data_IF_083490126990
#
_entry.id   IF_083490126990
#
_cell.length_a   1.000
_cell.length_b   1.000
_cell.length_c   1.000
_cell.angle_alpha   90.00
_cell.angle_beta   90.00
_cell.angle_gamma   90.00
#
_symmetry.space_group_name_H-M   'P 1'
#
loop_
_entity.id
_entity.type
_entity.pdbx_description
1 polymer ?
#
# COMPACT_ATOMS: atom_id res chain seq x y z
N UNK A 1 -2.91 17.01 4.18
CA UNK A 1 -3.48 16.46 2.65
C UNK A 1 -4.86 14.99 3.25
N UNK A 2 -5.73 15.28 3.24
CA UNK A 2 -6.77 14.54 3.22
C UNK A 2 -7.56 13.41 2.97
N UNK A 3 -7.05 12.26 3.13
CA UNK A 3 -7.28 10.85 2.44
C UNK A 3 -8.76 10.32 2.54
N UNK A 4 -9.40 10.94 1.24
CA UNK A 4 -10.57 10.25 1.12
C UNK A 4 -10.93 8.80 0.71
N UNK A 5 -10.32 7.99 1.71
CA UNK A 5 -11.00 6.74 1.85
C UNK A 5 -12.41 6.17 1.04
N UNK A 6 -13.24 7.12 1.35
CA UNK A 6 -14.93 7.11 0.93
C UNK A 6 -15.46 6.84 -0.68
N UNK A 7 -14.52 7.02 -1.60
CA UNK A 7 -14.66 6.82 -3.08
C UNK A 7 -15.13 5.07 -2.78
N UNK A 8 -16.52 4.69 -2.77
CA UNK A 8 -16.88 3.87 -3.56
C UNK A 8 -16.39 3.45 -5.04
N UNK A 9 -15.94 2.62 -4.60
CA UNK A 9 -14.36 1.90 -5.91
C UNK A 9 -14.89 2.03 -6.92
N UNK A 10 -15.80 2.02 -7.58
CA UNK A 10 -16.35 2.18 -8.80
C UNK A 10 -16.69 3.92 -9.14
N UNK A 11 -16.31 4.63 -8.93
CA UNK A 11 -16.54 6.52 -9.14
C UNK A 11 -15.58 7.28 -9.71
N UNK A 12 -14.38 7.01 -8.90
CA UNK A 12 -12.95 7.08 -9.53
C UNK A 12 -11.82 6.26 -9.43
N UNK A 13 -11.46 5.99 -10.04
CA UNK A 13 -10.70 4.54 -10.08
C UNK A 13 -8.61 5.15 -10.03
N UNK A 14 -8.96 6.44 -10.62
CA UNK A 14 -7.65 6.99 -10.77
C UNK A 14 -7.28 7.33 -10.03
N UNK A 15 -8.02 8.65 -9.13
CA UNK A 15 -7.98 8.98 -7.97
C UNK A 15 -7.65 8.59 -6.91
N UNK A 16 -8.10 7.00 -6.67
CA UNK A 16 -7.83 6.48 -5.41
C UNK A 16 -6.38 5.69 -6.01
N UNK A 17 -6.00 5.43 -7.24
CA UNK A 17 -4.57 4.86 -7.54
C UNK A 17 -3.68 5.64 -7.18
N UNK A 18 -3.78 7.24 -7.31
CA UNK A 18 -3.01 8.33 -7.24
C UNK A 18 -2.93 8.64 -5.54
N UNK A 19 -3.86 8.36 -5.06
CA UNK A 19 -4.04 8.82 -3.64
C UNK A 19 -2.92 7.88 -2.35
N UNK A 20 -3.30 6.46 -3.15
CA UNK A 20 -2.50 4.47 -2.71
C UNK A 20 -1.60 5.23 -3.05
N UNK A 21 -1.16 5.25 -4.37
CA UNK A 21 0.30 5.81 -4.88
C UNK A 21 1.02 6.68 -4.05
N UNK A 22 0.37 7.75 -3.67
CA UNK A 22 1.33 9.12 -2.96
C UNK A 22 1.05 8.50 -1.31
N UNK A 23 0.52 7.78 -0.58
CA UNK A 23 0.59 7.45 0.27
C UNK A 23 1.79 6.01 0.11
N UNK A 24 2.25 5.29 -0.50
CA UNK A 24 3.07 4.08 -0.66
C UNK A 24 4.45 5.23 -0.90
N UNK A 25 4.32 6.31 -2.08
CA UNK A 25 5.58 7.29 -1.85
C UNK A 25 6.00 7.75 -0.88
N UNK A 26 4.61 8.68 0.08
CA UNK A 26 5.69 9.02 1.41
C UNK A 26 5.71 7.87 2.58
N UNK A 27 5.29 6.47 2.62
CA UNK A 27 6.06 5.79 3.39
C UNK A 27 7.31 5.50 2.91
N UNK A 28 7.47 5.23 1.62
CA UNK A 28 8.95 5.19 1.00
C UNK A 28 9.74 5.90 1.15
N UNK A 29 9.26 7.34 1.21
CA UNK A 29 10.19 8.21 1.89
C UNK A 29 10.82 7.95 2.95
N UNK A 30 9.85 7.84 4.17
CA UNK A 30 9.85 7.74 5.36
C UNK A 30 10.94 6.73 5.86
N UNK A 31 10.58 5.37 5.01
CA UNK A 31 11.27 4.22 5.10
C UNK A 31 12.93 4.51 4.61
N UNK A 32 13.00 4.82 3.60
CA UNK A 32 14.20 5.19 3.13
C UNK A 32 15.16 6.01 3.73
N UNK A 33 14.73 6.85 4.38
CA UNK A 33 15.44 7.83 5.19
C UNK A 33 15.99 7.06 6.96
N UNK A 34 14.64 6.39 7.10
CA UNK A 34 15.45 5.34 8.39
C UNK A 34 16.38 4.39 7.72
N UNK A 35 16.28 3.93 6.87
CA UNK A 35 17.23 3.19 6.11
C UNK A 35 18.53 3.61 5.82
N UNK A 36 18.40 4.52 5.49
CA UNK A 36 19.89 5.79 5.39
C UNK A 36 20.52 5.92 6.77
N UNK A 37 19.79 6.13 7.58
CA UNK A 37 20.67 6.64 9.34
C UNK A 37 20.38 5.22 10.28
N UNK A 38 20.40 3.89 9.89
CA UNK A 38 20.77 2.91 10.13
C UNK A 38 21.62 2.27 9.40
N UNK A 39 21.87 2.30 7.92
CA UNK A 39 22.93 2.21 6.97
C UNK A 39 23.47 3.19 6.29
N UNK A 40 24.26 3.58 7.04
CA UNK A 40 25.20 4.67 6.56
C UNK A 40 26.31 4.40 5.13
N UNK A 41 25.54 4.82 4.21
CA UNK A 41 26.01 4.55 2.98
C UNK A 41 27.51 5.31 2.61
N UNK A 42 28.48 4.76 2.04
CA UNK A 42 29.52 5.24 1.54
C UNK A 42 29.97 6.56 0.60
N UNK A 43 28.55 6.50 -0.22
CA UNK A 43 28.62 7.65 -1.03
C UNK A 43 27.33 8.17 -1.21
N UNK A 44 27.03 9.80 -1.25
CA UNK A 44 25.85 10.21 -1.35
C UNK A 44 24.98 9.98 -2.94
N UNK A 45 25.96 8.97 -3.84
CA UNK A 45 24.98 8.52 -5.25
C UNK A 45 24.43 7.04 -4.68
N UNK A 46 24.95 6.51 -4.16
CA UNK A 46 24.60 5.10 -3.69
C UNK A 46 23.13 5.36 -2.45
N UNK A 47 23.32 6.19 -1.85
CA UNK A 47 22.82 6.88 -0.73
C UNK A 47 21.23 6.92 -2.09
N UNK A 48 21.75 7.87 -2.81
CA UNK A 48 20.30 8.35 -3.51
C UNK A 48 19.70 7.10 -4.17
N UNK A 49 20.56 6.46 -4.75
CA UNK A 49 19.84 5.02 -6.21
C UNK A 49 19.18 4.03 -4.60
N UNK A 50 19.80 4.37 -3.93
CA UNK A 50 18.64 2.99 -2.71
C UNK A 50 17.54 3.22 -2.22
N UNK A 51 17.70 4.98 -1.88
CA UNK A 51 15.88 5.57 -1.47
C UNK A 51 15.43 5.51 -2.78
N UNK A 52 15.70 6.35 -4.12
CA UNK A 52 14.76 5.95 -5.04
C UNK A 52 14.13 5.13 -5.56
N UNK A 53 15.29 4.02 -5.33
CA UNK A 53 14.80 2.24 -5.34
C UNK A 53 13.67 2.15 -5.13
N UNK A 54 13.85 2.09 -3.26
CA UNK A 54 12.79 1.94 -1.70
C UNK A 54 11.55 2.68 -2.50
N UNK A 55 11.55 4.03 -2.35
CA UNK A 55 10.59 4.55 -2.49
C UNK A 55 9.74 4.18 -3.87
N UNK A 56 10.42 4.57 -5.35
CA UNK A 56 9.82 3.78 -6.50
C UNK A 56 8.88 2.33 -6.43
N UNK A 57 9.52 1.84 -5.16
CA UNK A 57 8.79 -0.14 -4.95
C UNK A 57 7.81 0.21 -4.23
N UNK A 58 7.33 1.27 -3.17
CA UNK A 58 6.58 1.39 -2.53
C UNK A 58 5.50 2.17 -2.98
N UNK A 59 5.47 3.30 -4.28
CA UNK A 59 4.76 4.10 -4.59
C UNK A 59 3.74 2.62 -5.63
N UNK A 60 4.84 1.96 -6.62
CA UNK A 60 4.44 0.94 -6.82
C UNK A 60 3.35 0.13 -6.71
N UNK A 61 3.80 -0.59 -5.01
CA UNK A 61 2.55 -1.11 -4.70
C UNK A 61 1.88 -0.80 -4.52
N UNK A 62 1.35 0.54 -4.03
CA UNK A 62 0.23 1.47 -3.51
C UNK A 62 -0.41 1.59 -4.84
N UNK A 63 0.65 1.50 -5.89
CA UNK A 63 -0.16 2.22 -7.24
C UNK A 63 -0.90 0.54 -7.41
N UNK A 64 -0.69 -0.68 -7.37
CA UNK A 64 -0.95 -1.64 -7.70
C UNK A 64 -2.24 -2.46 -7.07
N UNK A 65 -2.16 -1.99 -5.74
CA UNK A 65 -3.17 -2.07 -4.20
C UNK A 65 -3.91 -1.30 -4.84
N UNK A 66 -3.84 -0.13 -5.34
CA UNK A 66 -5.11 0.92 -5.71
C UNK A 66 -5.98 -0.15 -7.12
N UNK A 67 -5.27 -0.30 -7.84
CA UNK A 67 -5.78 -0.72 -9.48
C UNK A 67 -6.39 -2.20 -8.78
N UNK A 68 -5.60 -2.93 -8.27
CA UNK A 68 -6.26 -4.64 -7.73
C UNK A 68 -7.64 -3.90 -7.34
N UNK A 69 -7.69 -3.31 -6.51
CA UNK A 69 -9.07 -3.03 -5.57
C UNK A 69 -10.53 -2.29 -6.33
N UNK A 70 -10.14 -1.48 -7.34
CA UNK A 70 -10.64 -0.63 -8.07
C UNK A 70 -11.11 -2.24 -9.23
N UNK A 71 -10.09 -2.62 -9.63
CA UNK A 71 -10.52 -3.76 -10.50
C UNK A 71 -11.75 -4.88 -10.20
N UNK A 72 -11.28 -5.52 -8.75
CA UNK A 72 -11.70 -6.49 -8.06
C UNK A 72 -13.58 -5.73 -7.68
N UNK A 73 -13.49 -5.02 -7.36
CA UNK A 73 -14.81 -3.80 -7.13
C UNK A 73 -15.67 -3.91 -8.17
N UNK A 74 -15.23 -3.72 -9.40
CA UNK A 74 -15.78 -3.57 -10.68
C UNK A 74 -16.38 -4.74 -11.26
N UNK A 75 -15.54 -5.78 -10.69
CA UNK A 75 -15.65 -7.30 -11.52
C UNK A 75 -17.34 -7.81 -10.27
N UNK A 76 -16.86 -7.51 -8.99
CA UNK A 76 -17.82 -8.60 -8.26
C UNK A 76 -18.97 -7.48 -7.91
N UNK A 77 -19.13 -6.28 -7.76
CA UNK A 77 -20.02 -4.98 -7.74
C UNK A 77 -20.49 -4.80 -6.50
N UNK A 78 -19.57 -5.57 -5.50
CA UNK A 78 -19.21 -5.44 -3.93
C UNK A 78 -18.06 -4.99 -3.42
N UNK A 79 -18.64 -3.98 -2.54
CA UNK A 79 -17.52 -3.47 -1.15
C UNK A 79 -17.17 -4.82 -0.26
N UNK A 80 -16.18 -5.38 -0.04
CA UNK A 80 -15.68 -6.40 0.48
C UNK A 80 -14.57 -6.47 0.62
N UNK A 81 -14.02 -7.28 2.23
CA UNK A 81 -13.40 -7.11 2.65
C UNK A 81 -11.83 -8.13 1.82
N UNK A 82 -12.48 -9.17 0.79
CA UNK A 82 -11.88 -9.80 0.13
C UNK A 82 -11.41 -8.70 -1.33
N UNK A 83 -11.92 -7.60 -1.96
CA UNK A 83 -11.40 -7.33 -2.72
C UNK A 83 -9.80 -6.05 -2.35
N UNK A 84 -9.74 -5.68 -1.28
CA UNK A 84 -8.63 -5.37 -0.25
C UNK A 84 -7.80 -6.10 -0.04
N UNK A 85 -7.74 -7.63 -0.03
CA UNK A 85 -7.28 -8.95 0.43
C UNK A 85 -6.56 -9.39 -0.94
N UNK A 86 -7.53 -9.34 -1.91
CA UNK A 86 -6.85 -9.11 -3.85
C UNK A 86 -5.83 -8.23 -4.46
N UNK A 87 -6.05 -6.95 -4.38
CA UNK A 87 -5.29 -5.96 -4.22
C UNK A 87 -3.64 -5.91 -3.40
N UNK A 88 -4.15 -6.40 -2.29
CA UNK A 88 -2.86 -7.07 -0.95
C UNK A 88 -2.09 -8.02 -2.13
N UNK A 89 -2.40 -8.83 -2.28
CA UNK A 89 -2.04 -10.30 -3.44
C UNK A 89 -1.16 -9.78 -4.69
N UNK A 90 -1.83 -8.78 -5.20
CA UNK A 90 -1.50 -8.26 -6.26
C UNK A 90 -0.13 -7.60 -5.92
N UNK A 91 -0.23 -6.65 -4.96
CA UNK A 91 1.02 -5.80 -4.40
C UNK A 91 1.85 -7.05 -4.05
N UNK A 92 2.07 -7.84 -3.02
CA UNK A 92 2.66 -8.84 -2.56
C UNK A 92 3.14 -9.63 -4.10
N UNK A 93 2.81 -9.83 -4.89
CA UNK A 93 3.17 -10.73 -6.34
C UNK A 93 4.11 -9.43 -6.83
N UNK A 94 4.03 -8.11 -7.36
CA UNK A 94 5.23 -6.99 -7.57
C UNK A 94 6.31 -7.21 -6.74
N UNK A 95 5.79 -7.25 -5.66
CA UNK A 95 7.23 -7.28 -4.80
C UNK A 95 8.19 -8.89 -4.75
N UNK A 96 7.75 -10.04 -4.81
CA UNK A 96 7.62 -11.24 -5.05
C UNK A 96 8.71 -11.32 -6.47
N UNK A 97 8.29 -10.37 -6.82
CA UNK A 97 8.99 -10.25 -8.83
C UNK A 97 10.15 -9.31 -8.21
N UNK A 98 10.11 -8.72 -7.82
CA UNK A 98 11.33 -7.52 -7.77
C UNK A 98 12.35 -8.64 -7.31
N UNK A 99 12.01 -8.84 -5.64
CA UNK A 99 13.14 -10.11 -5.17
C UNK A 99 13.31 -11.31 -5.87
N UNK A 100 12.81 -12.08 -6.70
CA UNK A 100 12.91 -13.19 -7.79
C UNK A 100 12.24 -14.18 -6.30
N UNK A 101 11.85 -13.96 -5.65
CA UNK A 101 11.63 -15.10 -4.86
C UNK A 101 10.16 -15.70 -4.82
N UNK A 102 9.78 -16.79 -4.70
CA UNK A 102 8.48 -17.26 -4.81
C UNK A 102 7.93 -17.74 -3.20
N UNK A 103 9.01 -17.01 -2.40
CA UNK A 103 8.47 -17.34 -0.89
C UNK A 103 8.44 -15.81 -0.36
N UNK A 104 8.79 -15.03 -0.81
CA UNK A 104 8.47 -13.53 -0.69
C UNK A 104 6.89 -13.00 -1.23
N UNK A 105 7.07 -13.52 -2.41
CA UNK A 105 5.75 -13.05 -2.97
C UNK A 105 4.47 -14.04 -2.32
N UNK A 106 4.06 -15.20 -1.45
CA UNK A 106 3.61 -15.74 -1.30
C UNK A 106 3.30 -15.39 0.35
N UNK A 107 4.60 -15.22 0.90
CA UNK A 107 4.18 -14.36 2.55
C UNK A 107 3.75 -13.09 2.47
N UNK A 108 4.28 -12.06 1.18
CA UNK A 108 3.86 -10.91 1.19
C UNK A 108 2.27 -10.88 0.92
N UNK A 109 1.79 -11.57 0.05
CA UNK A 109 0.83 -11.65 -0.55
C UNK A 109 -0.37 -11.95 1.06
N UNK A 110 0.44 -13.39 1.56
CA UNK A 110 -0.92 -13.18 2.97
C UNK A 110 -0.69 -12.57 3.67
N UNK A 111 0.46 -11.66 4.10
CA UNK A 111 0.90 -11.03 5.26
C UNK A 111 -0.11 -9.25 4.65
N UNK A 112 0.15 -8.66 3.84
CA UNK A 112 -0.63 -7.47 3.06
C UNK A 112 -2.19 -7.66 2.49
N UNK A 113 -2.14 -8.84 2.09
CA UNK A 113 -3.95 -9.30 1.75
C UNK A 113 -4.58 -9.14 2.97
N UNK A 114 -3.98 -10.00 4.18
CA UNK A 114 -4.39 -10.22 5.56
C UNK A 114 -5.01 -8.91 5.96
N UNK A 115 -3.46 -8.30 6.40
CA UNK A 115 -3.99 -7.10 7.13
C UNK A 115 -5.13 -6.18 6.08
N UNK A 116 -5.02 -6.27 5.26
CA UNK A 116 -5.84 -4.98 3.97
C UNK A 116 -7.65 -5.48 4.49
N UNK A 117 -7.71 -6.71 4.60
CA UNK A 117 -8.87 -7.34 4.40
C UNK A 117 -9.26 -6.48 6.28
N UNK A 118 -8.23 -7.32 6.94
CA UNK A 118 -8.58 -6.83 8.73
C UNK A 118 -9.26 -5.05 8.59
N UNK A 119 -8.02 -4.44 7.82
CA UNK A 119 -8.13 -3.01 7.87
C UNK A 119 -9.79 -2.30 7.37
N UNK A 120 -9.92 -2.82 6.18
CA UNK A 120 -11.57 -2.69 5.97
C UNK A 120 -12.36 -3.42 6.75
N UNK A 121 -11.87 -5.20 7.43
CA UNK A 121 -13.55 -5.05 8.16
C UNK A 121 -13.24 -3.88 10.00
N UNK A 122 -11.96 -3.95 10.09
CA UNK A 122 -11.95 -2.79 11.37
C UNK A 122 -12.92 -1.49 11.48
N UNK A 123 -12.41 -0.79 9.78
CA UNK A 123 -13.41 0.47 9.26
C UNK A 123 -14.71 0.26 9.14
N UNK A 124 -15.36 -1.16 9.05
CA UNK A 124 -16.76 -1.68 8.64
C UNK A 124 -17.18 -1.59 9.70
N UNK A 125 -16.65 -2.46 10.87
CA UNK A 125 -17.20 -2.49 12.32
C UNK A 125 -17.19 -1.43 13.32
N UNK A 126 -16.46 -0.08 12.52
CA UNK A 126 -16.19 1.00 13.38
C UNK A 126 -15.62 1.15 14.84
N UNK A 127 -14.87 0.43 14.97
CA UNK A 127 -13.97 0.24 16.03
C UNK A 127 -12.96 1.36 16.61
N UNK A 128 -13.40 2.61 16.03
CA UNK A 128 -13.14 3.78 16.30
C UNK A 128 -11.21 4.30 15.33
N UNK A 129 -11.16 5.21 15.32
CA UNK A 129 -9.85 5.71 14.85
C UNK A 129 -8.58 5.75 15.60
N UNK A 130 -7.82 4.87 14.95
CA UNK A 130 -6.75 4.56 15.94
C UNK A 130 -6.05 5.10 16.46
N UNK A 131 -6.12 6.63 16.42
CA UNK A 131 -5.79 7.86 17.15
C UNK A 131 -7.16 8.32 17.21
N UNK A 132 -7.62 9.10 18.69
CA UNK A 132 -8.77 9.13 19.22
C UNK A 132 -8.82 10.85 18.59
N UNK A 133 -9.13 11.32 18.02
CA UNK A 133 -8.96 12.54 17.44
C UNK A 133 -9.67 13.90 19.03
N UNK A 134 -8.80 14.86 19.03
CA UNK A 134 -8.51 15.25 20.13
C UNK A 134 -9.87 16.20 20.23
N UNK A 135 -10.70 16.21 21.13
CA UNK A 135 -11.71 16.59 21.88
C UNK A 135 -11.44 18.15 22.10
N UNK A 136 -11.30 18.91 21.69
CA UNK A 136 -11.45 20.44 21.84
C UNK A 136 -13.23 21.07 22.19
#
# INVERSE_FOLDING_TARGET
>A
MNIRYDNIDGKEPVTKILETTATGAVSGAGLSAVALSMHFPKNFTEAVGRSLNHTATLAALGAVFGAGTTIAASVRDKDGPLNYFIGGCMAGAVLGAKYHSYSIGTSTCVGFGGWAAIYKLWRDEGWGDFIPKPIY
#
